data_IF_028087909992
#
_entry.id   IF_028087909992
#
_cell.length_a   1.000
_cell.length_b   1.000
_cell.length_c   1.000
_cell.angle_alpha   90.00
_cell.angle_beta   90.00
_cell.angle_gamma   90.00
#
_symmetry.space_group_name_H-M   'P 1'
#
loop_
_entity.id
_entity.type
_entity.pdbx_description
1 polymer ?
#
# COMPACT_ATOMS: atom_id res chain seq x y z
N UNK A 1 -37.59 2.05 40.27
CA UNK A 1 -36.58 0.58 40.90
C UNK A 1 -34.67 1.12 40.60
N UNK A 2 -34.49 1.86 41.59
CA UNK A 2 -33.10 2.15 41.36
C UNK A 2 -31.48 1.24 41.13
N UNK A 3 -31.30 1.06 40.44
CA UNK A 3 -29.89 -0.10 40.31
C UNK A 3 -28.63 0.47 41.32
N UNK A 4 -28.18 -0.59 42.42
CA UNK A 4 -27.06 0.11 42.89
C UNK A 4 -25.89 0.35 42.32
N UNK A 5 -25.36 1.23 42.98
CA UNK A 5 -23.94 2.26 42.11
C UNK A 5 -22.75 1.62 41.65
N UNK A 6 -22.45 0.10 42.96
CA UNK A 6 -22.02 -0.95 42.57
C UNK A 6 -21.78 -1.38 41.00
N UNK A 7 -23.71 -1.70 40.74
CA UNK A 7 -23.71 -2.56 39.82
C UNK A 7 -23.39 -2.13 38.23
N UNK A 8 -23.62 -0.42 38.35
CA UNK A 8 -23.62 0.75 37.29
C UNK A 8 -22.08 0.50 36.58
N UNK A 9 -21.02 0.69 37.75
CA UNK A 9 -19.63 0.88 37.89
C UNK A 9 -19.61 -0.93 37.12
N UNK A 10 -19.31 -2.02 37.45
CA UNK A 10 -19.23 -3.42 37.19
C UNK A 10 -19.71 -3.10 35.58
N UNK A 11 -20.52 -2.98 35.04
CA UNK A 11 -21.63 -3.03 33.89
C UNK A 11 -20.74 -1.74 32.78
N UNK A 12 -20.22 -0.77 33.20
CA UNK A 12 -19.34 0.09 32.61
C UNK A 12 -18.65 -0.16 32.48
N UNK A 13 -17.30 -0.44 33.61
CA UNK A 13 -15.97 -1.52 33.66
C UNK A 13 -16.23 -2.42 32.37
N UNK A 14 -17.29 -3.59 32.39
CA UNK A 14 -17.47 -4.62 31.55
C UNK A 14 -17.82 -3.88 30.27
N UNK A 15 -18.50 -3.23 30.03
CA UNK A 15 -18.66 -2.32 28.79
C UNK A 15 -17.18 -1.53 27.71
N UNK A 16 -16.70 -0.88 28.95
CA UNK A 16 -15.27 -0.15 28.52
C UNK A 16 -14.16 -1.14 28.35
N UNK A 17 -14.16 -2.57 28.66
CA UNK A 17 -13.64 -3.42 28.98
C UNK A 17 -13.63 -4.21 27.57
N UNK A 18 -14.99 -4.55 27.40
CA UNK A 18 -15.39 -5.69 26.11
C UNK A 18 -15.47 -4.40 24.45
N UNK A 19 -15.05 -3.05 24.77
CA UNK A 19 -14.92 -1.82 23.64
C UNK A 19 -13.14 -1.72 23.51
N UNK A 20 -12.36 -1.65 25.00
CA UNK A 20 -11.25 -1.32 24.91
C UNK A 20 -10.43 -2.62 24.73
N UNK A 21 -10.93 -3.92 25.07
CA UNK A 21 -10.06 -5.33 25.25
C UNK A 21 -10.81 -6.10 24.14
N UNK A 22 -11.32 -5.62 22.61
CA UNK A 22 -11.11 -6.58 21.95
C UNK A 22 -9.52 -6.34 20.80
N UNK A 23 -8.55 -6.86 21.99
CA UNK A 23 -7.36 -6.72 21.53
C UNK A 23 -7.13 -8.17 22.08
N UNK A 24 -7.87 -9.08 21.81
CA UNK A 24 -7.32 -10.31 22.27
C UNK A 24 -6.23 -10.44 21.70
N UNK A 25 -5.35 -11.16 22.72
CA UNK A 25 -3.90 -11.53 22.29
C UNK A 25 -3.83 -11.21 20.98
N UNK A 26 -3.40 -10.00 19.74
CA UNK A 26 -2.77 -10.15 18.54
C UNK A 26 -1.62 -10.75 19.02
N UNK A 27 -1.38 -11.92 18.19
CA UNK A 27 -0.21 -12.87 17.96
C UNK A 27 0.53 -12.24 17.63
N UNK A 28 2.05 -11.26 18.02
CA UNK A 28 3.30 -10.80 17.60
C UNK A 28 3.00 -11.57 15.87
N UNK A 29 2.88 -12.97 15.75
CA UNK A 29 3.25 -13.26 14.10
C UNK A 29 1.67 -13.05 13.03
N UNK A 30 0.66 -12.53 14.05
CA UNK A 30 -0.81 -11.93 12.98
C UNK A 30 -0.44 -10.51 12.68
N UNK A 31 0.40 -9.61 13.42
CA UNK A 31 0.40 -8.11 13.17
C UNK A 31 1.64 -8.17 12.49
N UNK A 32 2.55 -9.28 12.46
CA UNK A 32 3.70 -9.52 11.23
C UNK A 32 3.14 -9.82 10.15
N UNK A 33 2.31 -11.02 10.01
CA UNK A 33 1.56 -11.21 8.94
C UNK A 33 1.01 -10.33 8.41
N UNK A 34 0.25 -9.50 9.41
CA UNK A 34 -0.75 -8.72 8.36
C UNK A 34 0.33 -7.64 7.47
N UNK A 35 1.37 -7.20 8.50
CA UNK A 35 2.74 -5.90 7.91
C UNK A 35 2.91 -6.68 7.14
N UNK A 36 3.80 -7.69 6.61
CA UNK A 36 4.33 -8.40 5.57
C UNK A 36 3.23 -9.28 4.15
N UNK A 37 1.36 -9.10 4.57
CA UNK A 37 1.15 -9.22 3.74
C UNK A 37 0.80 -8.09 2.09
N UNK A 38 0.77 -7.23 2.86
CA UNK A 38 0.89 -5.96 1.97
C UNK A 38 2.27 -5.44 1.16
N UNK A 39 2.14 -5.33 0.09
CA UNK A 39 3.59 -5.54 -0.88
C UNK A 39 3.78 -3.55 -0.73
N UNK A 40 5.06 -3.75 -0.07
CA UNK A 40 5.60 -2.10 0.32
C UNK A 40 5.68 -1.28 -0.96
N UNK A 41 5.82 -1.69 -2.61
CA UNK A 41 6.20 -0.75 -3.46
C UNK A 41 4.80 -0.48 -3.87
N UNK A 42 3.53 -0.63 -3.54
CA UNK A 42 2.44 -0.19 -3.61
C UNK A 42 2.10 1.06 -3.26
N UNK A 43 2.53 1.26 -1.79
CA UNK A 43 2.39 2.38 -1.11
C UNK A 43 3.47 3.76 -0.99
N UNK A 44 5.25 2.96 -1.25
CA UNK A 44 6.33 3.48 -1.48
C UNK A 44 6.55 4.65 -2.78
N UNK A 45 6.99 3.46 -3.37
CA UNK A 45 7.08 3.72 -4.58
C UNK A 45 6.19 4.02 -5.70
N UNK A 46 5.21 3.28 -6.08
CA UNK A 46 4.04 3.94 -7.05
C UNK A 46 3.71 5.54 -6.65
N UNK A 47 3.56 5.52 -5.30
CA UNK A 47 3.08 7.11 -5.05
C UNK A 47 3.98 8.27 -5.89
N UNK A 48 5.43 7.83 -6.10
CA UNK A 48 6.54 8.59 -6.38
C UNK A 48 5.86 9.01 -8.21
N UNK A 49 5.16 8.14 -8.53
CA UNK A 49 4.98 8.85 -9.97
C UNK A 49 3.31 9.05 -9.81
N UNK A 50 2.65 9.52 -9.31
CA UNK A 50 1.69 9.98 -8.48
C UNK A 50 0.24 8.97 -9.19
N UNK A 51 0.73 7.88 -9.01
CA UNK A 51 -0.42 6.47 -9.12
C UNK A 51 -0.23 6.20 -7.48
N UNK A 52 -1.71 4.93 -7.40
CA UNK A 52 -2.20 4.47 -6.55
C UNK A 52 -3.18 3.72 -6.93
N UNK A 53 -3.53 1.93 -6.41
CA UNK A 53 -4.21 1.11 -6.20
C UNK A 53 -5.70 1.77 -7.04
N UNK A 54 -5.87 2.61 -6.48
CA UNK A 54 -7.50 3.06 -6.92
C UNK A 54 -7.48 3.93 -8.34
N UNK A 55 -6.34 3.83 -8.69
CA UNK A 55 -6.14 4.97 -10.04
C UNK A 55 -6.64 3.95 -11.14
N UNK A 56 -6.48 2.37 -11.24
CA UNK A 56 -6.91 1.35 -12.33
C UNK A 56 -8.42 1.34 -12.34
N UNK A 57 -8.91 1.45 -12.99
CA UNK A 57 -10.47 1.31 -13.46
C UNK A 57 -11.74 0.63 -12.51
N UNK A 58 -11.01 -0.53 -11.70
CA UNK A 58 -11.75 -1.03 -10.43
C UNK A 58 -10.49 -1.63 -9.81
N UNK A 59 -10.48 -1.43 -8.55
CA UNK A 59 -9.47 -1.96 -7.33
C UNK A 59 -9.44 -3.64 -7.84
N UNK A 60 -10.26 -4.49 -8.19
CA UNK A 60 -9.95 -5.43 -8.93
C UNK A 60 -9.04 -5.96 -9.53
N UNK A 61 -8.98 -4.58 -10.93
CA UNK A 61 -7.99 -4.59 -12.01
C UNK A 61 -7.01 -4.31 -11.35
N UNK A 62 -6.62 -3.92 -10.73
CA UNK A 62 -4.96 -3.92 -9.65
C UNK A 62 -4.70 -5.14 -9.14
N UNK A 63 -3.85 -5.75 -9.35
CA UNK A 63 -3.35 -6.58 -8.29
C UNK A 63 -2.00 -6.68 -7.78
N UNK A 64 -0.68 -6.13 -7.82
CA UNK A 64 0.03 -5.68 -7.12
C UNK A 64 1.41 -4.34 -8.03
N UNK A 65 2.16 -4.36 -7.50
CA UNK A 65 3.36 -3.52 -8.23
C UNK A 65 4.64 -4.05 -7.50
N UNK A 66 5.83 -4.11 -8.79
CA UNK A 66 7.07 -4.65 -8.13
C UNK A 66 7.97 -3.43 -9.09
N UNK A 67 9.15 -3.57 -7.92
CA UNK A 67 10.48 -3.10 -8.78
C UNK A 67 11.66 -3.93 -8.98
N UNK A 68 11.23 -3.55 -10.73
CA UNK A 68 12.98 -4.38 -11.36
C UNK A 68 13.96 -4.42 -10.62
N UNK A 69 14.86 -5.05 -11.42
CA UNK A 69 16.08 -5.73 -10.96
C UNK A 69 17.04 -4.27 -11.25
N UNK A 70 16.99 -3.66 -12.06
CA UNK A 70 17.46 -2.92 -11.96
C UNK A 70 16.72 -1.23 -11.05
N UNK A 71 15.90 -1.18 -10.79
CA UNK A 71 15.53 -0.41 -9.74
C UNK A 71 15.13 1.12 -10.45
N UNK A 72 15.02 1.07 -11.54
CA UNK A 72 15.03 2.20 -12.43
C UNK A 72 13.40 2.14 -12.80
N UNK A 73 12.59 1.27 -13.36
CA UNK A 73 11.46 0.93 -13.80
C UNK A 73 10.38 -0.02 -12.61
N UNK A 74 9.21 0.67 -12.42
CA UNK A 74 8.26 -0.24 -12.02
C UNK A 74 6.76 -1.19 -12.57
N UNK A 75 7.17 -2.48 -12.56
CA UNK A 75 5.98 -2.66 -13.12
C UNK A 75 4.70 -2.82 -12.45
N UNK A 76 3.56 -2.85 -13.00
CA UNK A 76 2.12 -2.68 -11.97
C UNK A 76 1.12 -3.67 -13.02
N UNK A 77 1.01 -4.84 -12.00
CA UNK A 77 0.26 -6.41 -12.66
C UNK A 77 -1.29 -5.78 -12.36
N UNK A 78 -1.52 -6.01 -13.32
CA UNK A 78 -3.18 -5.88 -14.04
C UNK A 78 -4.01 -7.10 -14.22
N UNK A 79 -5.21 -7.26 -13.87
CA UNK A 79 -5.87 -8.63 -14.65
C UNK A 79 -6.75 -8.07 -15.60
N UNK A 80 -6.66 -7.04 -16.26
CA UNK A 80 -7.16 -6.93 -17.69
C UNK A 80 -6.73 -5.41 -18.17
N UNK A 81 -5.54 -6.16 -19.02
CA UNK A 81 -4.58 -4.69 -20.11
C UNK A 81 -5.65 -4.01 -20.41
N UNK A 82 -6.45 -4.82 -21.15
CA UNK A 82 -7.49 -3.74 -22.48
C UNK A 82 -8.45 -2.99 -22.24
N UNK A 83 -8.87 -2.91 -20.46
CA UNK A 83 -9.53 -1.86 -19.73
C UNK A 83 -8.52 -0.85 -19.60
N UNK A 84 -7.28 -0.75 -19.48
CA UNK A 84 -6.43 0.15 -18.52
C UNK A 84 -5.58 0.63 -19.27
N UNK A 85 -4.85 0.40 -20.62
CA UNK A 85 -3.81 0.65 -21.22
C UNK A 85 -3.79 1.67 -21.63
N UNK A 86 -5.28 1.78 -22.44
CA UNK A 86 -5.20 3.57 -23.12
C UNK A 86 -4.96 4.51 -22.62
N UNK A 87 -5.52 4.39 -20.82
CA UNK A 87 -5.61 5.67 -20.00
C UNK A 87 -4.27 5.84 -19.46
N UNK A 88 -3.87 4.67 -19.37
CA UNK A 88 -2.03 4.82 -18.97
C UNK A 88 -0.69 5.03 -19.62
N UNK A 89 -1.07 4.75 -21.33
CA UNK A 89 -0.25 5.45 -22.23
C UNK A 89 -0.48 6.58 -22.47
N UNK A 90 -1.24 7.49 -21.64
CA UNK A 90 -1.22 9.13 -21.36
C UNK A 90 -0.52 9.29 -20.53
N UNK A 91 0.08 8.78 -19.54
CA UNK A 91 1.00 8.86 -18.45
C UNK A 91 2.36 9.10 -18.81
N UNK A 92 2.84 10.38 -18.53
CA UNK A 92 4.11 10.76 -18.59
C UNK A 92 5.44 9.89 -18.53
N UNK A 93 5.75 8.59 -17.36
CA UNK A 93 6.23 7.78 -17.24
C UNK A 93 5.63 6.48 -17.53
N UNK A 94 5.63 6.27 -18.61
CA UNK A 94 4.84 4.82 -19.27
C UNK A 94 5.65 4.43 -20.04
N UNK A 95 6.04 3.38 -19.73
CA UNK A 95 6.94 3.18 -20.80
C UNK A 95 6.34 1.77 -21.78
N UNK A 96 6.18 0.38 -21.58
CA UNK A 96 5.40 -0.54 -22.28
C UNK A 96 4.17 -1.15 -21.59
N UNK A 97 3.63 -1.81 -22.01
CA UNK A 97 2.13 -3.10 -21.55
C UNK A 97 3.25 -4.24 -21.63
N UNK A 98 2.99 -5.00 -21.09
CA UNK A 98 4.01 -6.56 -20.64
C UNK A 98 3.33 -7.46 -20.72
N UNK A 99 3.84 -8.90 -21.35
CA UNK A 99 2.88 -10.25 -20.79
C UNK A 99 4.38 -10.83 -20.65
N UNK A 100 3.77 -11.78 -19.63
CA UNK A 100 5.09 -13.17 -19.09
C UNK A 100 4.55 -14.35 -20.05
N UNK A 101 5.18 -15.42 -19.72
CA UNK A 101 4.99 -16.75 -20.53
C UNK A 101 4.14 -17.34 -19.39
N UNK A 102 3.42 -16.51 -18.23
CA UNK A 102 2.08 -17.18 -17.60
C UNK A 102 0.77 -16.40 -17.77
N UNK A 103 0.71 -15.76 -19.13
CA UNK A 103 -0.40 -14.86 -19.33
C UNK A 103 -0.54 -13.58 -18.37
N UNK A 104 0.35 -13.06 -17.39
CA UNK A 104 0.08 -12.27 -16.41
C UNK A 104 0.94 -10.85 -17.09
N UNK A 105 -0.52 -9.96 -17.08
CA UNK A 105 -0.38 -8.73 -17.86
C UNK A 105 -0.17 -7.55 -17.02
N UNK A 106 1.46 -6.51 -17.20
CA UNK A 106 1.91 -5.55 -16.66
C UNK A 106 1.74 -4.53 -17.25
N UNK A 107 1.78 -3.10 -16.62
CA UNK A 107 2.36 -1.77 -17.00
C UNK A 107 3.33 -1.35 -16.49
N UNK A 108 4.55 -1.10 -17.29
CA UNK A 108 5.92 -0.61 -17.27
C UNK A 108 5.91 1.00 -17.25
N UNK A 109 6.64 1.14 -15.70
CA UNK A 109 6.65 2.56 -15.82
C UNK A 109 8.26 3.18 -15.35
N UNK A 110 8.71 4.48 -16.31
CA UNK A 110 10.20 4.45 -15.62
C UNK A 110 9.52 5.41 -14.51
N UNK A 111 10.89 4.87 -13.63
CA UNK A 111 11.11 5.63 -12.16
C UNK A 111 11.86 7.00 -12.71
N UNK A 112 11.12 8.71 -12.46
CA UNK A 112 11.97 9.73 -12.55
C UNK A 112 13.07 9.62 -11.44
N UNK A 113 14.26 10.24 -12.58
CA UNK A 113 15.68 10.19 -11.79
C UNK A 113 15.86 10.43 -10.47
N UNK A 114 14.96 11.68 -10.08
CA UNK A 114 14.97 12.57 -9.30
C UNK A 114 14.63 11.57 -8.02
N UNK A 115 13.84 10.65 -7.86
CA UNK A 115 13.79 9.52 -7.39
C UNK A 115 14.21 8.61 -6.83
N UNK A 116 16.10 8.33 -7.40
CA UNK A 116 16.54 7.19 -7.47
C UNK A 116 16.98 7.44 -5.93
N UNK A 117 17.66 8.15 -5.79
CA UNK A 117 18.26 8.24 -4.06
C UNK A 117 17.17 7.54 -3.30
N UNK A 118 15.12 7.87 -2.87
CA UNK A 118 14.99 7.03 -2.29
C UNK A 118 14.41 5.82 -2.22
N UNK A 119 14.52 5.47 -4.13
CA UNK A 119 14.49 4.02 -4.13
C UNK A 119 15.43 2.91 -3.00
N UNK A 120 16.50 3.97 -3.37
CA UNK A 120 17.68 3.26 -2.76
C UNK A 120 17.34 2.85 -0.84
N UNK A 121 16.78 4.20 -0.69
CA UNK A 121 16.03 3.86 1.59
C UNK A 121 15.36 2.65 0.57
N UNK A 122 14.28 3.15 -0.20
CA UNK A 122 13.20 1.68 0.26
C UNK A 122 13.70 0.45 0.49
N UNK A 123 14.83 0.67 -0.62
CA UNK A 123 15.29 -1.04 -0.53
C UNK A 123 16.18 -1.00 0.78
N UNK A 124 17.24 -0.11 1.16
CA UNK A 124 17.60 -0.68 2.76
C UNK A 124 16.48 -0.69 3.69
N UNK A 125 15.38 -0.61 3.66
CA UNK A 125 13.97 -0.74 4.54
C UNK A 125 14.10 0.80 5.29
N UNK A 126 14.75 1.69 5.07
CA UNK A 126 15.38 3.19 5.90
C UNK A 126 13.84 4.62 5.83
N UNK A 127 12.85 3.76 5.41
CA UNK A 127 12.06 4.79 5.35
C UNK A 127 11.72 5.90 6.36
N UNK A 128 12.05 6.50 7.36
CA UNK A 128 12.04 7.87 7.83
C UNK A 128 12.95 8.63 7.51
N UNK A 129 14.19 8.14 6.43
CA UNK A 129 15.40 8.98 5.63
C UNK A 129 14.28 9.28 4.61
N UNK A 130 12.99 9.20 3.77
CA UNK A 130 13.04 9.26 2.64
C UNK A 130 13.29 11.30 2.36
N UNK A 131 13.65 11.54 1.35
CA UNK A 131 13.01 13.64 1.32
C UNK A 131 11.59 13.67 1.66
N UNK A 132 12.01 15.01 1.97
CA UNK A 132 10.46 15.42 2.22
C UNK A 132 9.92 15.88 1.03
N UNK A 133 9.88 15.57 0.34
CA UNK A 133 9.59 15.50 -1.25
C UNK A 133 8.82 14.47 -1.57
N UNK A 134 9.38 13.31 -1.30
CA UNK A 134 9.24 12.02 -1.35
C UNK A 134 8.17 11.59 -0.46
N UNK A 135 8.36 12.06 0.57
CA UNK A 135 7.09 12.06 1.72
C UNK A 135 6.08 12.57 1.76
N UNK A 136 5.86 13.86 1.23
CA UNK A 136 4.31 14.22 0.78
C UNK A 136 4.23 13.82 -0.64
N UNK A 137 4.46 13.25 -1.30
CA UNK A 137 4.17 12.41 -2.65
C UNK A 137 3.43 11.40 -2.48
N UNK A 138 4.03 10.80 -1.34
CA UNK A 138 3.42 9.39 -0.29
C UNK A 138 2.10 9.37 0.49
N UNK A 139 1.92 10.83 0.94
CA UNK A 139 0.94 11.29 1.50
C UNK A 139 0.29 11.92 1.23
N UNK A 140 0.50 12.09 0.03
CA UNK A 140 -0.77 12.69 -0.90
C UNK A 140 -1.35 11.52 -1.82
N UNK A 141 -0.65 10.92 -2.37
CA UNK A 141 -0.75 9.99 -3.86
C UNK A 141 -0.63 8.47 -3.14
N UNK A 142 -0.45 7.79 -1.44
CA UNK A 142 -0.84 6.58 -1.56
C UNK A 142 -2.16 6.23 -1.59
N UNK A 143 -2.62 7.26 -1.10
CA UNK A 143 -4.32 7.27 -0.70
C UNK A 143 -4.35 6.19 0.82
N UNK A 144 -3.46 6.17 1.39
CA UNK A 144 -3.35 6.09 3.06
C UNK A 144 -4.46 6.58 3.91
N UNK A 145 -4.66 6.32 4.75
CA UNK A 145 -5.62 6.84 5.54
C UNK A 145 -4.64 7.65 6.48
N UNK A 146 -4.98 9.43 6.63
CA UNK A 146 -4.29 10.60 7.15
C UNK A 146 -5.27 10.94 8.29
N UNK A 147 -5.07 11.04 9.47
CA UNK A 147 -5.45 11.62 10.06
C UNK A 147 -7.53 11.38 9.98
N UNK A 148 -8.03 10.67 9.68
CA UNK A 148 -9.09 10.09 9.35
C UNK A 148 -9.76 10.16 10.66
N UNK A 149 -11.27 10.50 10.82
CA UNK A 149 -11.94 10.50 11.98
C UNK A 149 -13.22 9.49 11.29
N UNK A 150 -13.52 8.12 12.08
CA UNK A 150 -14.18 7.42 11.67
C UNK A 150 -16.11 7.89 11.96
N UNK A 151 -15.64 8.28 13.18
CA UNK A 151 -16.69 8.81 13.98
C UNK A 151 -16.24 10.32 13.95
N UNK A 152 -17.31 11.11 14.66
CA UNK A 152 -17.32 12.25 15.27
C UNK A 152 -16.49 12.92 16.19
N UNK A 153 -16.53 11.84 16.87
CA UNK A 153 -15.91 12.24 18.47
C UNK A 153 -14.63 10.99 18.15
N UNK A 154 -14.41 10.24 17.41
CA UNK A 154 -13.22 9.39 17.39
C UNK A 154 -11.72 10.01 17.01
N UNK A 155 -10.64 9.43 17.95
CA UNK A 155 -9.54 9.92 17.90
C UNK A 155 -9.25 9.37 16.41
N UNK A 156 -8.65 10.64 15.73
CA UNK A 156 -8.02 10.57 13.97
C UNK A 156 -7.22 8.99 14.17
N UNK A 157 -7.74 8.64 12.62
CA UNK A 157 -6.36 7.18 12.74
C UNK A 157 -5.59 7.55 11.47
N UNK A 158 -4.49 7.25 11.40
CA UNK A 158 -3.09 7.31 10.22
C UNK A 158 -2.92 5.99 10.74
N UNK A 159 -2.46 5.56 8.89
CA UNK A 159 -2.03 4.52 8.94
C UNK A 159 -0.34 4.16 8.87
N UNK A 160 -0.14 3.02 9.88
CA UNK A 160 1.07 2.83 10.22
C UNK A 160 1.95 2.60 9.50
N UNK A 161 1.80 2.99 8.12
CA UNK A 161 3.11 2.97 7.04
C UNK A 161 3.36 4.79 6.79
N UNK A 162 2.32 5.53 7.20
CA UNK A 162 2.42 7.04 7.19
C UNK A 162 2.91 7.43 8.42
N UNK A 163 2.85 6.76 9.57
CA UNK A 163 3.03 7.20 11.08
C UNK A 163 4.90 6.58 10.72
N UNK A 164 5.07 5.69 10.14
CA UNK A 164 6.91 5.39 10.04
C UNK A 164 7.64 5.98 9.06
N UNK A 165 7.14 6.98 8.44
CA UNK A 165 7.85 7.67 7.21
C UNK A 165 8.24 8.92 8.16
N UNK A 166 7.37 9.31 8.90
CA UNK A 166 7.76 10.48 10.03
C UNK A 166 8.23 10.15 11.31
N UNK A 167 8.62 8.89 11.79
CA UNK A 167 9.46 8.04 13.19
C UNK A 167 8.06 8.42 14.19
N UNK A 168 6.84 8.97 14.11
CA UNK A 168 5.77 9.62 14.56
C UNK A 168 5.88 8.53 16.01
N UNK A 169 5.97 9.79 17.47
CA UNK A 169 6.20 8.87 18.58
C UNK A 169 4.87 8.09 19.06
N UNK A 170 4.07 8.10 18.69
CA UNK A 170 2.51 6.87 19.27
C UNK A 170 2.89 5.83 18.48
N UNK A 171 3.58 5.61 17.41
CA UNK A 171 3.77 4.55 16.73
C UNK A 171 4.91 3.51 17.43
N UNK A 172 5.72 4.54 17.80
CA UNK A 172 7.07 4.27 18.73
C UNK A 172 6.68 3.68 19.99
N UNK A 173 6.06 4.24 21.00
CA UNK A 173 5.61 4.21 22.00
C UNK A 173 4.44 2.84 22.12
N UNK A 174 3.57 2.20 20.82
CA UNK A 174 2.99 0.93 20.18
C UNK A 174 3.69 0.14 20.11
N UNK A 175 5.14 0.07 19.51
CA UNK A 175 6.05 -0.99 19.35
C UNK A 175 6.86 -1.82 20.76
N UNK A 176 7.50 -0.42 20.99
CA UNK A 176 8.13 -0.64 23.12
C UNK A 176 7.41 -1.55 23.27
N UNK A 177 5.81 -1.01 23.69
CA UNK A 177 4.73 -2.07 24.58
C UNK A 177 4.59 -3.05 23.49
N UNK A 178 4.71 -3.12 22.53
CA UNK A 178 4.02 -4.74 21.67
C UNK A 178 5.02 -5.55 21.89
N UNK A 179 6.65 -5.32 21.61
CA UNK A 179 7.64 -5.60 20.98
C UNK A 179 8.15 -6.41 22.81
N UNK A 180 8.45 -5.25 24.15
CA UNK A 180 8.86 -5.07 25.45
C UNK A 180 10.52 -4.92 25.32
N UNK A 181 10.36 -3.79 24.19
CA UNK A 181 12.16 -3.22 24.00
C UNK A 181 11.87 -1.87 24.49
N UNK A 182 13.61 -1.63 24.40
CA UNK A 182 13.33 0.00 23.79
C UNK A 182 13.54 0.49 22.73
N UNK A 183 13.09 1.28 21.32
CA UNK A 183 13.24 1.31 20.39
C UNK A 183 14.33 2.56 20.32
N UNK A 184 15.74 2.48 19.79
CA UNK A 184 15.99 3.52 19.71
C UNK A 184 16.00 4.69 18.47
N UNK A 185 16.46 5.85 18.13
CA UNK A 185 16.12 7.05 17.09
C UNK A 185 16.40 6.68 16.22
N UNK A 186 17.60 5.38 16.19
CA UNK A 186 17.80 4.36 15.02
C UNK A 186 17.21 3.54 14.08
N UNK A 187 16.78 3.20 14.66
CA UNK A 187 15.68 1.98 14.41
C UNK A 187 14.48 2.34 13.56
N UNK A 188 14.43 1.61 13.03
CA UNK A 188 12.81 1.72 11.98
C UNK A 188 11.95 0.76 11.91
N UNK A 189 10.60 1.30 11.57
CA UNK A 189 9.16 1.08 12.34
C UNK A 189 8.60 0.34 11.47
N UNK A 190 9.15 -0.33 10.24
CA UNK A 190 8.29 -1.03 9.45
C UNK A 190 9.72 -2.12 8.97
N UNK A 191 9.26 -3.12 8.14
CA UNK A 191 10.26 -3.81 7.77
C UNK A 191 10.55 -3.83 6.47
N UNK A 192 11.89 -4.24 6.53
CA UNK A 192 12.39 -4.17 4.57
C UNK A 192 11.35 -4.79 4.13
N UNK A 193 11.43 -4.36 2.50
CA UNK A 193 10.53 -4.60 1.22
C UNK A 193 11.05 -6.37 1.20
N UNK A 194 10.11 -7.23 1.20
CA UNK A 194 10.17 -8.96 0.92
C UNK A 194 10.18 -8.73 -0.42
N UNK A 195 10.86 -10.05 -0.74
CA UNK A 195 10.97 -10.67 -2.03
C UNK A 195 9.76 -10.70 -3.21
N UNK A 196 8.28 -10.42 -2.63
CA UNK A 196 7.43 -10.06 -3.20
C UNK A 196 6.91 -8.16 -3.87
N UNK A 197 8.06 -7.63 -3.38
CA UNK A 197 8.38 -6.46 -3.78
C UNK A 197 8.95 -6.15 -5.04
N UNK A 198 9.44 -7.12 -5.58
CA UNK A 198 10.43 -7.03 -6.71
C UNK A 198 10.08 -8.42 -7.95
N UNK A 199 10.20 -8.03 -8.83
CA UNK A 199 9.97 -8.94 -10.25
C UNK A 199 11.33 -9.08 -11.02
N UNK A 200 11.25 -9.86 -11.79
CA UNK A 200 12.92 -10.02 -12.80
C UNK A 200 11.56 -9.87 -14.13
N UNK A 201 12.91 -8.96 -15.02
CA UNK A 201 12.33 -8.78 -16.49
C UNK A 201 12.81 -9.92 -16.98
N UNK A 202 13.31 -11.00 -17.20
CA UNK A 202 13.22 -12.55 -17.78
C UNK A 202 11.86 -12.92 -18.01
N UNK A 203 12.08 -13.22 -19.64
CA UNK A 203 10.65 -13.85 -19.88
C UNK A 203 9.34 -12.96 -19.95
N UNK A 204 9.87 -11.23 -19.32
CA UNK A 204 9.13 -10.41 -20.44
C UNK A 204 8.52 -9.94 -21.59
N UNK A 205 7.56 -10.12 -22.70
CA UNK A 205 7.43 -9.41 -23.98
C UNK A 205 6.72 -8.62 -24.17
N UNK A 206 6.54 -7.43 -24.93
CA UNK A 206 6.04 -6.91 -25.56
C UNK A 206 4.00 -7.57 -25.73
N UNK A 207 3.13 -6.98 -24.93
CA UNK A 207 1.91 -7.50 -24.98
C UNK A 207 1.58 -7.28 -26.20
N UNK A 208 1.30 -7.82 -27.16
CA UNK A 208 0.53 -7.85 -28.52
C UNK A 208 -1.06 -7.47 -28.47
N UNK A 209 -2.07 -6.27 -28.34
CA UNK A 209 -3.08 -6.10 -28.19
C UNK A 209 -3.56 -6.38 -29.63
N UNK A 210 -4.52 -6.97 -29.54
CA UNK A 210 -5.02 -7.47 -30.80
C UNK A 210 -6.38 -6.20 -30.33
N UNK A 211 -6.47 -5.31 -31.24
CA UNK A 211 -8.02 -4.41 -30.91
C UNK A 211 -9.20 -5.46 -31.13
N UNK A 212 -10.14 -5.19 -29.80
CA UNK A 212 -11.53 -6.03 -30.06
C UNK A 212 -12.02 -6.01 -31.73
N UNK A 213 -11.54 -7.51 -32.48
CA UNK A 213 -12.27 -7.38 -33.51
C UNK A 213 -13.76 -6.65 -33.50
N UNK A 214 -14.09 -5.07 -33.79
CA UNK A 214 -15.63 -4.92 -33.74
C UNK A 214 -16.17 -6.64 -33.71
N UNK A 215 -17.12 -6.51 -32.33
CA UNK A 215 -18.04 -7.34 -32.35
C UNK A 215 -18.99 -6.74 -32.87
N UNK A 216 -19.53 -7.60 -34.08
CA UNK A 216 -20.45 -7.06 -34.79
C UNK A 216 -22.02 -6.55 -33.63
N UNK A 217 -22.00 -5.12 -33.11
CA UNK A 217 -23.49 -5.35 -32.60
C UNK A 217 -24.42 -6.20 -33.64
N UNK A 218 -25.12 -6.92 -32.77
CA UNK A 218 -25.62 -7.44 -33.11
C UNK A 218 -27.38 -6.50 -32.54
N UNK A 219 -27.62 -6.13 -33.97
CA UNK A 219 -29.05 -5.12 -33.84
C UNK A 219 -30.25 -6.36 -33.76
N UNK A 220 -30.05 -7.03 -32.59
CA UNK A 220 -31.02 -7.71 -31.62
C UNK A 220 -31.95 -7.07 -30.85
N UNK A 221 -32.07 -5.54 -30.41
CA UNK A 221 -33.08 -4.94 -29.95
C UNK A 221 -34.24 -4.36 -30.54
N UNK A 222 -35.25 -4.79 -30.38
CA UNK A 222 -36.01 -4.45 -31.29
C UNK A 222 -36.79 -2.92 -31.64
#
# INVERSE_FOLDING_TARGET
MTLPLHVVISILIEWCFNYFMYISTVNKNDILAALNKDNLTNYYVLPLLRLNKHRFPSEENFVDSYLDESRRTILVEVRNLAIIVTRMMGHPDYLASLTNDAGRCFIQFKIPEKWYPDVGIFLDGKYSKFSEEAKDAIRIHSRLPLQVRPEKDATPRTDTRLMAIDRNPQLIEFWQRELGVELDESDELMLMPGKGCFISMEGMRPATFQPPTSQTRNSEWI
#
